data_IF_779114967757
#
_entry.id   IF_779114967757
#
_cell.length_a   1.000
_cell.length_b   1.000
_cell.length_c   1.000
_cell.angle_alpha   90.00
_cell.angle_beta   90.00
_cell.angle_gamma   90.00
#
_symmetry.space_group_name_H-M   'P 1'
#
loop_
_entity.id
_entity.type
_entity.pdbx_description
1 polymer ?
#
# COMPACT_ATOMS: atom_id res chain seq x y z
N UNK A 1 51.11 22.51 -56.25
CA UNK A 1 51.04 21.71 -55.04
C UNK A 1 49.77 21.81 -54.32
N UNK A 2 48.39 20.87 -54.37
CA UNK A 2 47.61 21.11 -53.30
C UNK A 2 47.71 20.66 -51.85
N UNK A 3 47.34 21.34 -51.19
CA UNK A 3 47.33 20.75 -49.49
C UNK A 3 45.44 20.97 -49.14
N UNK A 4 44.98 20.05 -49.21
CA UNK A 4 43.21 20.31 -48.62
C UNK A 4 43.85 19.83 -47.48
N UNK A 5 42.72 20.89 -46.44
CA UNK A 5 42.92 20.26 -44.83
C UNK A 5 41.43 19.72 -45.07
N UNK A 6 41.04 18.26 -44.67
CA UNK A 6 40.10 17.58 -44.24
C UNK A 6 39.94 17.72 -42.62
N UNK A 7 38.90 18.51 -42.57
CA UNK A 7 38.43 18.44 -40.84
C UNK A 7 37.59 17.75 -40.90
N UNK A 8 37.86 16.60 -40.20
CA UNK A 8 36.88 15.69 -39.65
C UNK A 8 35.53 15.82 -38.45
N UNK A 9 34.74 16.29 -38.45
CA UNK A 9 33.50 16.47 -37.82
C UNK A 9 33.60 15.49 -36.66
N UNK A 10 33.90 15.11 -35.51
CA UNK A 10 33.68 13.94 -35.19
C UNK A 10 32.01 14.38 -34.05
N UNK A 11 30.60 13.79 -34.29
CA UNK A 11 29.69 14.07 -33.94
C UNK A 11 29.79 12.80 -32.58
N UNK A 12 29.89 12.98 -31.58
CA UNK A 12 29.64 12.68 -31.09
C UNK A 12 28.24 12.24 -30.33
N UNK A 13 27.55 11.09 -30.58
CA UNK A 13 26.14 11.01 -30.00
C UNK A 13 26.50 10.65 -28.30
N UNK A 14 26.56 11.50 -27.31
CA UNK A 14 26.39 11.09 -25.95
C UNK A 14 25.03 10.80 -25.38
N UNK A 15 24.86 9.68 -25.81
CA UNK A 15 23.34 9.30 -25.07
C UNK A 15 23.82 9.35 -23.38
N UNK A 16 22.46 10.41 -23.16
CA UNK A 16 22.48 10.68 -21.91
C UNK A 16 22.02 9.39 -20.91
N UNK A 17 22.44 8.64 -20.24
CA UNK A 17 22.05 7.78 -19.67
C UNK A 17 21.53 8.63 -18.27
N UNK A 18 20.42 8.74 -18.62
CA UNK A 18 19.38 9.59 -16.91
C UNK A 18 19.66 8.61 -15.92
N UNK A 19 20.07 8.67 -15.31
CA UNK A 19 20.06 7.92 -13.67
C UNK A 19 18.91 8.35 -13.14
N UNK A 20 17.89 7.23 -12.77
CA UNK A 20 16.51 7.62 -12.26
C UNK A 20 17.24 8.15 -10.75
N UNK A 21 16.99 9.40 -10.48
CA UNK A 21 17.26 10.07 -9.65
C UNK A 21 15.46 9.77 -8.68
N UNK A 22 15.38 8.78 -7.83
CA UNK A 22 14.79 8.60 -6.96
C UNK A 22 13.05 9.07 -6.99
N UNK A 23 12.78 9.63 -8.12
CA UNK A 23 11.60 10.17 -7.68
C UNK A 23 10.07 9.06 -8.08
N UNK A 24 9.74 8.88 -6.43
CA UNK A 24 8.86 7.68 -6.00
C UNK A 24 7.58 7.67 -6.58
N UNK A 25 7.07 8.53 -7.85
CA UNK A 25 5.74 9.16 -7.91
C UNK A 25 5.28 7.55 -8.89
N UNK A 26 4.98 6.99 -7.85
CA UNK A 26 3.88 5.63 -8.90
C UNK A 26 2.43 6.35 -9.99
N UNK A 27 2.53 7.22 -10.59
CA UNK A 27 1.92 7.83 -10.91
C UNK A 27 1.31 6.71 -11.94
N UNK A 28 -0.23 7.24 -12.35
CA UNK A 28 -0.79 6.28 -13.58
C UNK A 28 -0.64 6.92 -15.01
N UNK A 29 -0.20 6.28 -16.27
CA UNK A 29 -0.28 7.08 -17.30
C UNK A 29 -2.17 7.02 -17.71
N UNK A 30 -2.25 7.95 -18.59
CA UNK A 30 -2.93 8.37 -19.43
C UNK A 30 -3.65 7.29 -19.94
N UNK A 31 -3.01 6.07 -20.43
CA UNK A 31 -3.48 4.93 -20.97
C UNK A 31 -4.26 3.49 -19.61
N UNK A 32 -3.52 3.79 -18.61
CA UNK A 32 -3.91 3.73 -17.43
C UNK A 32 -5.48 3.89 -17.12
N UNK A 33 -5.26 5.16 -17.69
CA UNK A 33 -6.97 5.76 -17.10
C UNK A 33 -7.92 5.49 -17.84
N UNK A 34 -7.59 5.54 -19.26
CA UNK A 34 -8.81 5.00 -20.23
C UNK A 34 -8.89 3.31 -20.00
N UNK A 35 -8.12 2.56 -19.17
CA UNK A 35 -8.48 1.04 -19.68
C UNK A 35 -9.48 1.46 -17.77
N UNK A 36 -8.71 1.86 -17.00
CA UNK A 36 -9.73 1.98 -16.04
C UNK A 36 -10.89 2.40 -16.07
N UNK A 37 -11.13 3.94 -16.81
CA UNK A 37 -12.74 4.02 -17.16
C UNK A 37 -13.62 3.25 -17.95
N UNK A 38 -12.65 3.03 -18.78
CA UNK A 38 -13.62 1.60 -19.59
C UNK A 38 -13.89 0.43 -18.76
N UNK A 39 -13.39 0.01 -17.39
CA UNK A 39 -13.96 -1.18 -16.77
C UNK A 39 -15.05 -0.11 -15.99
N UNK A 40 -14.71 0.87 -15.39
CA UNK A 40 -15.78 1.58 -14.82
C UNK A 40 -17.05 1.90 -15.45
N UNK A 41 -16.88 1.88 -16.88
CA UNK A 41 -18.20 2.32 -18.08
C UNK A 41 -18.42 3.80 -17.59
N UNK A 42 -17.29 4.22 -17.57
CA UNK A 42 -17.34 5.55 -17.05
C UNK A 42 -16.52 6.49 -18.26
N UNK A 43 -16.41 7.96 -18.18
CA UNK A 43 -15.38 8.73 -18.88
C UNK A 43 -14.08 9.05 -17.89
N UNK A 44 -13.46 8.94 -18.65
CA UNK A 44 -11.65 9.54 -18.26
C UNK A 44 -12.05 10.57 -17.11
N UNK A 45 -12.60 11.62 -17.64
CA UNK A 45 -12.89 12.88 -17.28
C UNK A 45 -14.01 12.42 -15.84
N UNK A 46 -14.90 11.65 -16.01
CA UNK A 46 -15.69 11.04 -14.50
C UNK A 46 -14.65 10.63 -13.48
N UNK A 47 -14.14 9.67 -14.35
CA UNK A 47 -12.57 8.41 -13.24
C UNK A 47 -12.05 9.87 -12.30
N UNK A 48 -11.48 10.69 -13.02
CA UNK A 48 -10.27 11.41 -12.64
C UNK A 48 -11.47 12.53 -11.55
N UNK A 49 -12.51 12.90 -11.32
CA UNK A 49 -13.15 13.69 -10.96
C UNK A 49 -13.51 12.52 -9.35
N UNK A 50 -13.42 11.48 -9.33
CA UNK A 50 -14.06 10.40 -8.46
C UNK A 50 -12.98 9.89 -8.05
N UNK A 51 -11.62 9.76 -8.71
CA UNK A 51 -10.32 9.35 -8.14
C UNK A 51 -9.89 9.85 -6.75
N UNK A 52 -9.87 9.61 -5.74
CA UNK A 52 -9.36 9.94 -4.17
C UNK A 52 -7.80 9.57 -4.56
N UNK A 53 -7.51 8.67 -5.03
CA UNK A 53 -5.87 8.16 -4.82
C UNK A 53 -5.50 7.30 -6.04
N UNK A 54 -4.59 7.01 -6.42
CA UNK A 54 -4.55 6.17 -8.14
C UNK A 54 -2.55 5.91 -7.40
N UNK A 55 -1.91 4.71 -7.72
CA UNK A 55 -1.01 4.15 -7.75
C UNK A 55 -0.63 3.55 -8.62
N UNK A 56 0.25 2.96 -9.95
CA UNK A 56 0.40 2.73 -10.98
C UNK A 56 2.14 2.23 -10.88
N UNK A 57 2.57 1.13 -10.55
CA UNK A 57 3.91 0.68 -11.13
C UNK A 57 4.09 -0.81 -11.66
N UNK A 58 5.22 -0.46 -12.99
CA UNK A 58 5.50 -2.38 -13.74
C UNK A 58 5.58 -3.17 -13.06
N UNK A 59 5.30 -4.47 -13.21
CA UNK A 59 5.38 -5.42 -12.79
C UNK A 59 6.60 -5.65 -12.66
N UNK A 60 7.29 -6.48 -11.63
CA UNK A 60 8.95 -6.43 -11.77
C UNK A 60 9.25 -7.66 -12.18
N UNK A 61 8.40 -8.97 -12.63
CA UNK A 61 8.50 -9.90 -13.59
C UNK A 61 7.88 -10.12 -14.60
N UNK A 62 7.49 -9.11 -15.32
CA UNK A 62 6.70 -8.38 -16.53
C UNK A 62 6.76 -6.71 -16.79
N UNK A 63 7.52 -6.91 -17.50
CA UNK A 63 7.90 -5.08 -18.29
C UNK A 63 6.37 -4.81 -19.03
N UNK A 64 5.75 -5.47 -19.42
CA UNK A 64 4.62 -5.24 -20.10
C UNK A 64 3.11 -5.00 -19.56
N UNK A 65 3.46 -5.42 -18.37
CA UNK A 65 2.28 -5.49 -17.44
C UNK A 65 2.48 -4.46 -16.62
N UNK A 66 1.50 -3.61 -15.97
CA UNK A 66 1.28 -2.34 -14.69
C UNK A 66 0.26 -3.48 -13.93
N UNK A 67 1.01 -2.81 -12.57
CA UNK A 67 0.19 -3.22 -11.23
C UNK A 67 -0.50 -1.76 -11.12
N UNK A 68 -1.96 -1.84 -10.97
CA UNK A 68 -2.58 -0.27 -10.78
C UNK A 68 -3.14 -0.52 -9.72
N UNK A 69 -3.42 0.69 -8.63
CA UNK A 69 -4.47 0.46 -7.80
C UNK A 69 -5.20 1.94 -7.33
N UNK A 70 -6.75 1.94 -7.51
CA UNK A 70 -7.58 3.04 -7.36
C UNK A 70 -8.61 3.07 -6.40
N UNK A 71 -8.73 4.40 -5.72
CA UNK A 71 -9.33 4.63 -4.67
C UNK A 71 -10.86 5.75 -5.94
N UNK A 72 -11.82 4.86 -5.84
CA UNK A 72 -12.79 5.34 -6.42
C UNK A 72 -14.17 5.91 -5.69
N UNK A 73 -14.33 6.97 -5.54
CA UNK A 73 -15.59 7.32 -4.73
C UNK A 73 -16.82 6.61 -5.71
N UNK A 74 -18.01 6.81 -4.82
CA UNK A 74 -18.86 6.32 -5.51
C UNK A 74 -19.77 7.55 -6.39
N UNK A 75 -20.60 7.58 -7.26
CA UNK A 75 -21.20 7.98 -8.51
C UNK A 75 -21.71 9.62 -7.81
N UNK A 76 -22.43 9.66 -6.49
CA UNK A 76 -22.76 10.80 -5.84
C UNK A 76 -21.99 11.86 -6.19
N UNK A 77 -20.46 11.43 -5.42
CA UNK A 77 -19.43 12.38 -5.02
C UNK A 77 -18.57 12.64 -5.98
N UNK A 78 -17.66 13.33 -5.89
CA UNK A 78 -16.50 13.65 -6.28
C UNK A 78 -15.50 14.12 -5.15
N UNK A 79 -13.91 14.24 -6.02
CA UNK A 79 -12.64 14.48 -4.94
C UNK A 79 -12.84 15.94 -4.28
N UNK A 80 -13.60 16.60 -4.70
CA UNK A 80 -14.03 18.26 -4.26
C UNK A 80 -15.39 18.18 -3.38
N UNK A 81 -15.84 17.46 -3.29
CA UNK A 81 -17.32 17.28 -2.45
C UNK A 81 -17.69 16.45 -1.44
N UNK A 82 -17.30 15.46 -1.41
CA UNK A 82 -17.36 13.94 -0.39
C UNK A 82 -17.28 14.74 0.87
N UNK A 83 -16.49 15.47 1.26
CA UNK A 83 -16.13 15.71 3.05
C UNK A 83 -17.75 16.67 3.11
N UNK A 84 -18.49 17.35 2.28
CA UNK A 84 -19.41 17.99 2.33
C UNK A 84 -20.33 18.00 2.38
N UNK A 85 -21.40 16.41 3.11
CA UNK A 85 -21.77 15.30 3.06
C UNK A 85 -22.30 15.04 4.06
N UNK A 86 -23.56 15.08 4.88
CA UNK A 86 -23.45 14.41 6.15
C UNK A 86 -23.49 12.90 6.25
N UNK A 87 -23.83 12.41 5.10
CA UNK A 87 -23.98 11.16 4.80
C UNK A 87 -22.48 10.66 4.71
N UNK A 88 -22.47 8.75 5.28
CA UNK A 88 -21.56 8.42 4.77
C UNK A 88 -20.46 8.01 3.47
N UNK A 89 -19.84 8.68 2.79
CA UNK A 89 -19.21 8.33 2.01
C UNK A 89 -19.00 7.05 1.45
N UNK A 90 -19.24 6.11 0.52
CA UNK A 90 -18.59 5.09 -0.16
C UNK A 90 -17.61 5.21 -1.04
N UNK A 91 -16.40 4.26 -1.22
CA UNK A 91 -15.58 3.87 -2.13
C UNK A 91 -14.92 2.58 -2.46
N UNK A 92 -14.38 2.73 -3.45
CA UNK A 92 -14.14 1.24 -4.19
C UNK A 92 -12.89 1.48 -4.52
N UNK A 93 -12.38 0.14 -3.69
CA UNK A 93 -10.47 -0.14 -3.39
C UNK A 93 -10.69 -0.51 -4.80
N UNK A 94 -10.17 -0.43 -5.89
CA UNK A 94 -10.09 -1.50 -7.16
C UNK A 94 -8.27 -1.62 -7.51
N UNK A 95 -7.81 -2.96 -7.13
CA UNK A 95 -6.56 -3.19 -7.54
C UNK A 95 -6.24 -4.11 -9.02
N UNK A 96 -5.51 -3.86 -9.95
CA UNK A 96 -5.23 -4.83 -10.78
C UNK A 96 -4.02 -5.56 -11.35
N UNK A 97 -3.62 -6.23 -12.64
CA UNK A 97 -2.81 -6.19 -13.00
C UNK A 97 -3.52 -5.71 -15.03
N UNK A 98 -2.91 -4.82 -15.48
CA UNK A 98 -3.13 -4.31 -16.83
C UNK A 98 -2.15 -4.39 -17.55
N UNK A 99 -2.11 -4.48 -19.06
CA UNK A 99 -1.44 -4.31 -20.00
C UNK A 99 -1.78 -3.55 -20.97
N UNK A 100 -1.46 -2.87 -22.10
CA UNK A 100 -1.40 -1.90 -22.72
C UNK A 100 -3.15 -1.55 -23.36
N UNK A 101 -3.91 -2.73 -23.37
CA UNK A 101 -4.84 -3.04 -24.27
C UNK A 101 -6.24 -3.33 -22.50
N UNK A 102 -5.96 -4.29 -21.83
CA UNK A 102 -7.06 -4.79 -21.38
C UNK A 102 -6.29 -4.49 -19.52
N UNK A 103 -7.66 -5.27 -18.64
CA UNK A 103 -7.38 -5.80 -17.87
C UNK A 103 -7.14 -7.15 -17.89
N UNK A 104 -6.09 -7.48 -16.99
CA UNK A 104 -5.89 -9.13 -17.04
C UNK A 104 -6.40 -10.05 -15.83
N UNK A 105 -6.16 -9.13 -14.87
CA UNK A 105 -7.15 -9.62 -13.49
C UNK A 105 -7.54 -8.36 -12.67
N UNK A 106 -8.14 -8.55 -11.94
CA UNK A 106 -8.68 -7.77 -10.98
C UNK A 106 -9.58 -8.27 -9.63
N UNK A 107 -9.30 -7.25 -8.68
CA UNK A 107 -10.25 -7.15 -7.16
C UNK A 107 -10.56 -6.11 -6.86
N UNK A 108 -11.66 -6.07 -5.85
CA UNK A 108 -12.09 -4.75 -5.52
C UNK A 108 -12.95 -5.17 -4.28
N UNK A 109 -13.00 -4.05 -3.58
CA UNK A 109 -13.68 -3.98 -2.33
C UNK A 109 -14.45 -2.45 -2.31
N UNK A 110 -15.57 -3.01 -2.27
CA UNK A 110 -16.30 -1.42 -1.66
C UNK A 110 -15.25 -0.67 0.06
N UNK A 111 -15.91 -0.11 0.72
CA UNK A 111 -15.34 0.81 1.38
C UNK A 111 -16.51 2.10 2.10
N UNK A 112 -15.98 2.54 3.27
CA UNK A 112 -16.53 3.51 3.98
C UNK A 112 -16.11 5.04 4.30
N UNK A 113 -15.95 6.08 4.34
CA UNK A 113 -15.07 6.86 4.75
C UNK A 113 -15.85 7.38 6.05
N UNK A 114 -14.90 8.17 7.14
CA UNK A 114 -15.67 7.60 8.31
C UNK A 114 -14.78 8.87 9.23
N UNK A 115 -14.99 8.70 10.93
CA UNK A 115 -14.13 8.89 11.72
C UNK A 115 -12.77 8.75 11.06
N UNK A 116 -12.14 7.34 11.13
CA UNK A 116 -11.22 6.22 11.21
C UNK A 116 -10.95 5.88 9.87
N UNK A 117 -11.31 6.50 8.46
CA UNK A 117 -11.43 5.82 7.20
C UNK A 117 -11.47 7.23 6.19
N UNK A 118 -10.30 7.38 6.29
CA UNK A 118 -10.20 8.68 5.00
C UNK A 118 -9.34 8.66 3.75
N UNK A 119 -9.61 8.68 2.86
CA UNK A 119 -8.18 8.53 1.37
C UNK A 119 -8.16 10.46 1.30
N UNK A 120 -6.81 9.83 0.68
CA UNK A 120 -6.14 11.33 -0.14
C UNK A 120 -5.22 10.80 -1.26
N UNK A 121 -4.57 11.81 -2.23
CA UNK A 121 -4.08 11.34 -2.97
C UNK A 121 -2.77 10.39 -2.78
N UNK A 122 -2.30 10.68 -1.77
CA UNK A 122 -0.96 9.46 -1.13
C UNK A 122 -1.13 8.91 -0.40
N UNK A 123 -2.86 8.25 -0.25
CA UNK A 123 -3.01 6.87 0.19
C UNK A 123 -2.89 5.49 -0.10
N UNK A 124 -2.30 6.03 -1.41
CA UNK A 124 -1.88 4.73 -2.11
C UNK A 124 -0.63 4.62 -2.62
N UNK A 125 -0.01 2.98 -2.56
CA UNK A 125 1.46 2.53 -3.25
C UNK A 125 1.02 1.24 -3.52
N UNK A 126 1.68 0.70 -4.63
CA UNK A 126 2.11 -0.66 -5.51
C UNK A 126 3.36 -0.70 -4.16
N UNK A 127 3.27 -1.86 -3.66
CA UNK A 127 4.53 -2.65 -3.21
C UNK A 127 4.86 -3.88 -3.95
N UNK A 128 6.45 -3.72 -4.37
CA UNK A 128 7.26 -4.92 -5.32
C UNK A 128 8.38 -5.59 -4.90
N UNK A 129 7.71 -5.58 -3.59
CA UNK A 129 9.53 -6.30 -2.68
C UNK A 129 9.17 -7.73 -2.89
N UNK A 130 10.43 -8.27 -2.45
CA UNK A 130 10.78 -9.94 -3.19
C UNK A 130 9.62 -10.47 -2.08
N UNK A 131 8.36 -10.42 -2.55
CA UNK A 131 7.66 -11.63 -2.05
C UNK A 131 7.37 -12.62 -2.48
N UNK A 132 8.12 -13.75 -2.72
CA UNK A 132 8.31 -14.72 -3.58
C UNK A 132 7.36 -15.51 -2.67
N UNK A 133 6.47 -16.39 -3.34
CA UNK A 133 5.72 -17.38 -2.43
C UNK A 133 6.25 -18.54 -3.10
N UNK A 134 6.52 -19.09 -4.11
CA UNK A 134 7.45 -20.19 -4.48
C UNK A 134 8.14 -20.00 -5.88
N UNK A 135 8.05 -20.87 -6.55
CA UNK A 135 9.56 -20.99 -7.55
C UNK A 135 8.19 -20.25 -8.92
N UNK A 136 7.16 -20.03 -8.72
CA UNK A 136 6.58 -19.85 -10.31
C UNK A 136 5.39 -18.34 -9.73
N UNK A 137 5.55 -18.18 -8.09
CA UNK A 137 3.94 -17.21 -8.18
C UNK A 137 5.14 -16.35 -7.35
N UNK A 138 4.91 -14.96 -7.69
CA UNK A 138 5.52 -14.06 -6.63
C UNK A 138 4.08 -13.13 -6.26
N UNK A 139 3.88 -12.76 -5.25
CA UNK A 139 3.00 -11.28 -4.84
C UNK A 139 3.31 -10.03 -5.11
N UNK A 140 1.91 -9.26 -5.38
CA UNK A 140 2.79 -7.54 -5.14
C UNK A 140 1.61 -7.11 -4.04
N UNK A 141 2.37 -6.66 -3.36
CA UNK A 141 1.57 -5.24 -2.44
C UNK A 141 0.59 -4.26 -3.07
N UNK A 142 -0.47 -3.63 -2.26
CA UNK A 142 -0.86 -2.93 -2.22
C UNK A 142 -0.43 -2.18 -1.05
N UNK A 143 -0.42 -1.18 -0.68
CA UNK A 143 -0.44 -0.34 0.74
C UNK A 143 -1.37 0.89 0.67
N UNK A 144 -2.06 0.72 2.00
CA UNK A 144 -3.27 1.33 2.10
C UNK A 144 -2.73 2.72 3.24
N UNK A 145 -2.32 4.01 2.72
CA UNK A 145 -2.07 4.75 4.07
C UNK A 145 -3.67 5.45 4.24
N UNK A 146 -4.04 5.48 6.07
CA UNK A 146 -5.17 6.10 5.73
C UNK A 146 -5.00 7.54 5.96
N UNK A 147 -5.78 8.44 5.22
CA UNK A 147 -5.84 10.13 5.80
C UNK A 147 -6.68 10.15 6.64
N UNK A 148 -7.54 9.47 7.94
CA UNK A 148 -8.28 10.04 8.37
C UNK A 148 -7.82 10.76 9.35
N UNK A 149 -8.48 11.89 9.91
CA UNK A 149 -7.54 12.69 11.68
C UNK A 149 -7.86 11.49 12.86
N UNK A 150 -8.82 10.78 12.74
CA UNK A 150 -9.11 9.99 13.47
C UNK A 150 -10.32 10.36 14.68
N UNK A 151 -10.41 9.50 15.08
CA UNK A 151 -11.51 9.92 16.44
C UNK A 151 -10.76 11.14 17.83
N UNK A 152 -11.64 11.84 18.39
CA UNK A 152 -11.05 13.07 19.47
C UNK A 152 -9.90 12.49 20.74
N UNK A 153 -10.41 11.09 20.79
CA UNK A 153 -9.75 10.31 22.14
C UNK A 153 -9.37 8.60 21.44
N UNK A 154 -8.72 8.30 20.56
CA UNK A 154 -8.25 7.10 20.37
C UNK A 154 -7.89 6.55 21.69
N UNK A 155 -8.16 5.03 21.69
CA UNK A 155 -7.02 4.38 22.81
C UNK A 155 -6.44 3.42 21.60
N UNK A 156 -6.73 3.41 20.00
CA UNK A 156 -6.19 2.80 19.54
C UNK A 156 -6.07 3.11 17.97
N UNK A 157 -5.23 3.35 17.37
CA UNK A 157 -4.87 3.28 15.87
C UNK A 157 -3.94 2.63 14.72
N UNK A 158 -4.56 2.90 13.43
CA UNK A 158 -3.55 1.66 12.52
C UNK A 158 -3.29 2.18 11.42
N UNK A 159 -2.45 2.24 10.88
CA UNK A 159 -1.95 2.78 9.55
C UNK A 159 -0.75 1.99 8.73
N UNK A 160 -0.91 2.51 7.31
CA UNK A 160 -0.36 1.70 6.36
C UNK A 160 -0.09 0.31 6.23
N UNK A 161 -1.47 -0.13 5.94
CA UNK A 161 -1.81 -1.44 6.13
C UNK A 161 -1.11 -2.23 4.46
N UNK A 162 -1.24 -2.97 4.81
CA UNK A 162 -0.23 -4.46 3.74
C UNK A 162 -1.65 -5.17 2.44
N UNK A 163 -1.60 -4.96 2.25
CA UNK A 163 -2.82 -6.35 0.66
C UNK A 163 -1.38 -6.62 -0.06
N UNK A 164 -1.59 -7.79 -0.10
CA UNK A 164 -0.74 -8.70 -0.71
C UNK A 164 -1.36 -9.62 -1.59
N UNK A 165 -1.55 -9.16 -2.84
CA UNK A 165 -2.34 -10.19 -3.94
C UNK A 165 -1.57 -10.70 -4.93
N UNK A 166 -1.59 -12.53 -4.91
CA UNK A 166 -2.12 -12.93 -5.67
C UNK A 166 -2.50 -13.43 -7.19
N UNK A 167 -1.84 -13.35 -8.42
CA UNK A 167 -2.44 -13.11 -10.01
C UNK A 167 -3.58 -15.19 -9.21
N UNK A 168 -4.26 -15.41 -9.70
CA UNK A 168 -4.88 -16.81 -9.85
C UNK A 168 -6.39 -16.79 -11.46
N UNK A 169 -6.00 -17.52 -12.16
CA UNK A 169 -6.68 -17.25 -13.49
C UNK A 169 -6.71 -15.90 -13.64
N UNK A 170 -8.05 -15.74 -13.32
CA UNK A 170 -8.67 -14.42 -14.37
C UNK A 170 -8.93 -13.52 -13.40
N UNK A 171 -8.60 -13.63 -11.75
CA UNK A 171 -8.94 -12.56 -10.86
C UNK A 171 -7.54 -12.70 -9.85
N UNK A 172 -7.71 -11.45 -9.44
CA UNK A 172 -6.54 -11.13 -8.28
C UNK A 172 -6.88 -12.06 -6.87
N UNK A 173 -6.38 -12.34 -5.68
CA UNK A 173 -6.70 -13.14 -4.71
C UNK A 173 -5.99 -12.15 -3.82
N UNK A 174 -6.37 -11.71 -2.78
CA UNK A 174 -6.07 -11.45 -1.31
C UNK A 174 -5.64 -11.94 -0.67
N UNK A 175 -4.45 -12.26 -0.25
CA UNK A 175 -3.70 -13.47 0.57
C UNK A 175 -3.32 -13.10 1.70
N UNK A 176 -3.38 -11.66 2.39
CA UNK A 176 -2.53 -11.11 3.34
C UNK A 176 -3.26 -9.69 2.89
N UNK A 177 -3.49 -9.45 4.54
CA UNK A 177 -4.26 -8.00 4.76
C UNK A 177 -3.87 -7.69 6.32
N UNK A 178 -3.20 -6.40 6.32
CA UNK A 178 -2.77 -6.39 8.06
C UNK A 178 -2.23 -4.78 8.37
N UNK A 179 -2.50 -4.25 8.52
CA UNK A 179 -1.93 -2.46 9.27
C UNK A 179 -0.78 -2.75 9.92
N UNK A 180 0.64 -2.39 9.08
CA UNK A 180 1.99 -2.75 9.22
C UNK A 180 2.64 -1.00 9.94
N UNK A 181 1.99 -0.38 10.82
CA UNK A 181 2.27 0.03 11.95
C UNK A 181 1.06 0.48 12.76
N UNK A 182 0.57 0.12 14.39
CA UNK A 182 -0.23 0.38 14.85
C UNK A 182 0.18 1.21 16.00
N UNK A 183 -0.60 1.50 17.16
CA UNK A 183 -0.42 2.17 18.49
C UNK A 183 -1.40 1.65 19.09
N UNK A 184 -1.34 1.84 20.94
CA UNK A 184 -2.42 1.50 21.08
C UNK A 184 -1.72 2.13 23.21
N UNK A 185 -3.06 2.48 23.79
CA UNK A 185 -2.82 3.01 25.32
C UNK A 185 -2.98 1.43 25.83
N UNK A 186 -2.54 1.14 26.45
CA UNK A 186 -2.24 -0.24 27.42
C UNK A 186 -2.72 -0.42 28.85
N UNK A 187 -2.97 0.93 29.23
CA UNK A 187 -3.47 0.75 30.91
C UNK A 187 -4.72 2.12 31.11
N UNK A 188 -5.55 1.67 31.96
CA UNK A 188 -7.01 2.71 32.05
C UNK A 188 -6.75 4.15 32.81
N UNK A 189 -5.62 3.79 32.93
CA UNK A 189 -4.65 5.66 33.81
C UNK A 189 -4.01 6.29 32.44
N UNK A 190 -4.05 5.61 31.36
CA UNK A 190 -3.42 6.06 30.06
C UNK A 190 -2.33 6.33 30.03
N UNK A 191 -1.52 5.67 31.32
CA UNK A 191 0.30 6.21 31.65
C UNK A 191 1.23 5.58 30.51
N UNK A 192 0.68 4.28 30.27
CA UNK A 192 1.16 3.73 29.11
C UNK A 192 0.91 3.50 27.85
N UNK A 193 1.37 3.61 26.52
CA UNK A 193 1.55 3.85 25.50
C UNK A 193 2.30 2.34 24.33
N UNK A 194 1.61 2.01 23.35
CA UNK A 194 2.82 1.03 22.51
C UNK A 194 2.76 1.46 21.53
N UNK A 195 3.75 1.16 20.29
CA UNK A 195 3.94 1.55 18.92
C UNK A 195 4.25 0.32 18.35
N UNK A 196 4.06 -0.26 17.37
CA UNK A 196 4.42 -1.00 16.90
C UNK A 196 4.76 -1.21 15.36
N UNK A 197 5.86 -1.24 14.84
CA UNK A 197 5.81 -1.46 13.41
C UNK A 197 6.27 -2.86 12.72
N UNK A 198 5.33 -3.44 11.57
CA UNK A 198 5.53 -4.32 11.52
C UNK A 198 6.92 -4.37 10.11
N UNK A 199 7.07 -5.86 9.87
CA UNK A 199 7.56 -5.62 8.57
C UNK A 199 7.89 -7.45 8.03
N UNK A 200 7.77 -7.74 6.63
CA UNK A 200 7.52 -9.15 6.20
C UNK A 200 8.78 -9.15 5.77
N UNK A 201 9.37 -10.86 6.14
CA UNK A 201 10.23 -11.56 5.20
C UNK A 201 9.71 -12.92 4.97
N UNK A 202 9.91 -13.06 3.44
CA UNK A 202 9.74 -14.62 2.95
C UNK A 202 10.90 -15.94 4.27
N UNK A 203 9.80 -16.40 4.59
CA UNK A 203 10.54 -18.05 5.04
C UNK A 203 10.80 -19.00 3.95
N UNK A 204 11.67 -19.65 4.01
CA UNK A 204 12.15 -20.99 3.52
C UNK A 204 11.29 -22.10 3.01
N UNK A 205 10.82 -22.09 4.64
CA UNK A 205 9.78 -23.25 4.76
C UNK A 205 8.33 -23.23 4.01
N UNK A 206 7.56 -24.20 3.39
CA UNK A 206 5.92 -24.05 2.80
C UNK A 206 5.04 -24.65 3.37
N UNK A 207 4.00 -23.86 3.06
CA UNK A 207 2.57 -24.75 3.84
C UNK A 207 2.13 -24.28 2.77
N UNK A 208 1.39 -25.72 2.40
CA UNK A 208 0.55 -25.45 1.04
C UNK A 208 0.97 -25.03 0.04
N UNK A 209 2.10 -24.93 -0.26
CA UNK A 209 2.98 -25.12 -1.88
C UNK A 209 3.10 -23.41 -1.53
N UNK A 210 2.93 -22.56 -0.67
CA UNK A 210 4.06 -21.01 -0.12
C UNK A 210 4.50 -20.96 0.60
N UNK A 211 5.76 -20.40 0.86
CA UNK A 211 6.46 -19.88 1.49
C UNK A 211 5.73 -19.34 2.65
N UNK A 212 6.21 -19.27 3.86
CA UNK A 212 5.59 -18.99 5.64
C UNK A 212 6.19 -17.60 5.26
N UNK A 213 5.35 -16.75 5.98
CA UNK A 213 5.64 -15.38 6.25
C UNK A 213 6.22 -15.27 7.66
N UNK A 214 7.45 -14.47 8.14
CA UNK A 214 7.36 -14.39 9.07
C UNK A 214 7.77 -12.62 9.52
N UNK A 215 6.32 -12.33 10.29
CA UNK A 215 5.86 -10.85 10.53
C UNK A 215 7.20 -10.73 11.69
N UNK A 216 8.14 -9.63 11.55
CA UNK A 216 8.95 -9.16 12.83
C UNK A 216 8.17 -7.55 12.89
N UNK A 217 7.97 -7.61 14.70
CA UNK A 217 7.56 -6.06 15.24
C UNK A 217 8.65 -5.86 15.87
N UNK A 218 8.60 -4.50 15.44
CA UNK A 218 9.82 -3.79 16.69
C UNK A 218 8.52 -2.58 17.09
N UNK A 219 8.32 -3.35 18.61
CA UNK A 219 7.73 -2.89 19.69
C UNK A 219 8.42 -1.94 20.70
N UNK A 220 8.12 -0.15 20.81
CA UNK A 220 8.26 0.68 21.51
C UNK A 220 7.35 1.05 22.59
N UNK A 221 7.51 0.71 23.76
CA UNK A 221 6.33 0.88 24.98
C UNK A 221 6.73 2.15 25.82
N UNK A 222 6.20 3.36 26.19
CA UNK A 222 6.59 4.31 26.56
C UNK A 222 5.86 4.17 27.90
N UNK A 223 5.74 4.49 29.03
CA UNK A 223 5.40 5.30 30.33
C UNK A 223 5.59 6.84 30.20
N UNK A 224 4.26 7.09 30.66
CA UNK A 224 4.33 8.77 30.72
C UNK A 224 4.15 8.98 32.79
N UNK A 225 4.26 10.28 32.79
CA UNK A 225 4.02 10.63 34.07
C UNK A 225 2.67 10.65 34.71
N UNK A 226 1.71 11.11 33.52
CA UNK A 226 0.34 11.36 33.71
C UNK A 226 -0.20 10.50 32.83
N UNK A 227 -1.68 10.90 32.31
CA UNK A 227 -2.80 10.35 31.21
C UNK A 227 -2.45 11.26 29.50
N UNK A 228 -2.81 10.18 28.85
CA UNK A 228 -2.53 10.51 27.69
C UNK A 228 -2.71 12.34 26.93
N UNK A 229 -4.12 12.30 27.54
CA UNK A 229 -4.41 13.96 27.62
C UNK A 229 -4.12 14.80 28.33
N UNK A 230 -3.29 14.98 29.30
CA UNK A 230 -2.80 15.57 30.13
C UNK A 230 -1.87 16.21 29.95
N UNK A 231 -1.94 17.95 29.59
CA UNK A 231 -1.09 18.79 29.26
C UNK A 231 0.07 18.59 30.24
N UNK A 232 1.23 18.44 29.64
CA UNK A 232 2.54 18.82 30.32
C UNK A 232 2.99 17.34 31.16
N UNK A 233 2.59 16.54 30.35
CA UNK A 233 3.02 14.91 30.50
C UNK A 233 4.49 14.84 30.12
N UNK A 234 5.12 13.99 30.88
CA UNK A 234 6.75 13.96 30.54
C UNK A 234 6.96 12.14 30.68
N UNK A 235 7.48 11.91 29.81
CA UNK A 235 8.31 10.67 29.56
C UNK A 235 8.59 10.36 30.74
N UNK A 236 8.29 9.15 31.01
CA UNK A 236 9.52 8.52 32.40
C UNK A 236 10.13 7.50 32.24
N UNK A 237 9.34 6.62 31.17
CA UNK A 237 10.75 5.61 30.61
C UNK A 237 9.99 5.06 28.95
N UNK A 238 11.35 4.77 28.18
CA UNK A 238 10.74 3.86 27.20
C UNK A 238 11.24 2.73 27.01
N UNK A 239 10.96 1.54 26.89
CA UNK A 239 11.23 0.23 26.27
C UNK A 239 10.77 -0.14 24.94
N UNK A 240 12.24 -0.79 24.14
CA UNK A 240 12.29 -1.69 23.42
C UNK A 240 12.10 -2.66 22.96
N UNK A 241 11.31 -3.74 22.60
CA UNK A 241 11.72 -5.06 22.30
C UNK A 241 11.09 -5.73 21.03
N UNK A 242 11.83 -6.72 20.39
CA UNK A 242 11.28 -7.28 18.90
C UNK A 242 10.35 -8.53 19.33
N UNK A 243 9.55 -8.47 18.45
CA UNK A 243 9.14 -10.06 18.60
C UNK A 243 8.59 -10.70 16.83
N UNK A 244 8.32 -11.89 16.93
CA UNK A 244 8.22 -12.62 15.56
C UNK A 244 7.53 -13.45 15.80
N UNK A 245 6.30 -13.53 14.46
CA UNK A 245 5.50 -14.39 14.21
C UNK A 245 5.25 -14.99 12.97
N UNK A 246 5.60 -16.34 12.88
CA UNK A 246 5.09 -16.91 11.69
C UNK A 246 3.82 -17.13 11.61
N UNK A 247 3.50 -16.56 9.56
CA UNK A 247 2.02 -16.54 8.93
C UNK A 247 2.59 -18.22 8.16
N UNK A 248 1.55 -19.02 7.98
CA UNK A 248 1.14 -20.12 7.15
C UNK A 248 0.31 -19.66 6.72
N UNK A 249 0.14 -20.10 4.55
CA UNK A 249 -0.38 -20.16 4.46
C UNK A 249 -1.58 -21.62 4.21
N UNK A 250 -3.16 -21.22 4.54
CA UNK A 250 -3.69 -22.31 4.78
C UNK A 250 -4.84 -22.93 3.02
N UNK A 251 -3.84 -22.18 2.28
CA UNK A 251 -4.84 -22.81 0.80
C UNK A 251 -5.55 -21.46 0.54
N UNK A 252 -6.18 -20.54 1.37
CA UNK A 252 -6.66 -19.32 1.03
C UNK A 252 -6.34 -18.04 1.03
N UNK A 253 -5.63 -17.79 2.65
CA UNK A 253 -5.06 -16.64 3.00
C UNK A 253 -3.68 -17.11 4.05
N UNK A 254 -3.01 -16.25 4.39
CA UNK A 254 -1.62 -16.57 5.86
C UNK A 254 -2.61 -16.37 6.89
N UNK A 255 -2.13 -17.28 7.89
CA UNK A 255 -3.16 -17.15 9.01
C UNK A 255 -1.96 -17.46 9.87
N UNK A 256 -2.25 -16.97 11.30
CA UNK A 256 -1.41 -17.20 12.79
C UNK A 256 -1.21 -18.46 12.82
N UNK A 257 -0.15 -18.98 13.57
CA UNK A 257 0.34 -20.22 14.33
C UNK A 257 0.32 -20.06 15.36
N UNK A 258 0.57 -19.19 16.12
CA UNK A 258 0.45 -18.79 17.47
C UNK A 258 0.29 -17.69 17.73
N UNK A 259 -0.71 -17.11 18.33
CA UNK A 259 -0.80 -15.80 18.56
C UNK A 259 -0.34 -15.16 19.46
N UNK A 260 0.29 -13.95 18.74
CA UNK A 260 1.29 -12.81 19.21
C UNK A 260 0.16 -11.69 20.21
N UNK A 261 0.67 -11.30 21.23
CA UNK A 261 -0.97 -9.94 21.87
C UNK A 261 -0.80 -9.03 21.48
N UNK A 262 0.09 -8.59 19.87
CA UNK A 262 0.08 -7.38 19.36
C UNK A 262 -0.58 -7.60 17.63
N UNK A 263 -1.09 -9.03 18.06
CA UNK A 263 -1.38 -9.55 16.37
C UNK A 263 -3.33 -9.81 17.08
N UNK A 264 -3.91 -8.65 16.07
CA UNK A 264 -5.00 -8.80 16.58
C UNK A 264 -5.98 -9.51 15.60
#
# INVERSE_FOLDING_TARGET
MKKILLLVLLLTLATQIKADEGNNTQVCAEQQHQIIAHYFKISQEKLSARTLASACKTAPNNSTETLVSYAVIEPKYSKENYQNDENTPKWTLFVARVNDNAILQSWEQDMEIDASIDVNADSLKIDTARYILNDKVRAFGVRFNNAARGPSAPEYSANDHLMLFVPEKEKLKLVFDYPMTFWSILDDKETKTETTNLVLQMDNKQTNGFNDIIVKADITQNIWSTGFYDIGRELKSENTRQEKVRLKYNGDRYTVVEKAEWLH
#
